data_IF_299594707972
#
_entry.id   IF_299594707972
#
_cell.length_a   1.000
_cell.length_b   1.000
_cell.length_c   1.000
_cell.angle_alpha   90.00
_cell.angle_beta   90.00
_cell.angle_gamma   90.00
#
_symmetry.space_group_name_H-M   'P 1'
#
loop_
_entity.id
_entity.type
_entity.pdbx_description
1 polymer ?
#
# COMPACT_ATOMS: atom_id res chain seq x y z
N UNK A 1 -8.54 6.99 13.82
CA UNK A 1 -9.91 7.38 14.70
C UNK A 1 -10.84 7.86 14.20
N UNK A 2 -11.99 7.28 14.04
CA UNK A 2 -13.37 7.88 13.43
C UNK A 2 -13.65 9.27 14.36
N UNK A 3 -14.26 9.79 13.02
CA UNK A 3 -14.36 11.52 13.63
C UNK A 3 -13.20 11.94 13.28
N UNK A 4 -11.99 11.60 13.10
CA UNK A 4 -11.00 13.05 13.02
C UNK A 4 -10.81 13.11 11.21
N UNK A 5 -10.54 14.58 11.42
CA UNK A 5 -10.01 15.15 10.28
C UNK A 5 -9.42 14.82 9.25
N UNK A 6 -8.00 14.21 9.09
CA UNK A 6 -6.69 13.16 8.52
C UNK A 6 -7.61 12.12 8.06
N UNK A 7 -8.41 11.33 8.72
CA UNK A 7 -8.58 9.86 8.40
C UNK A 7 -9.56 10.12 7.69
N UNK A 8 -10.65 10.94 7.93
CA UNK A 8 -11.88 11.30 6.74
C UNK A 8 -11.00 11.70 5.80
N UNK A 9 -10.24 12.22 5.44
CA UNK A 9 -10.11 12.74 3.83
C UNK A 9 -9.22 11.28 3.26
N UNK A 10 -8.72 10.41 4.10
CA UNK A 10 -8.11 9.33 3.64
C UNK A 10 -9.29 8.52 3.40
N UNK A 11 -9.87 7.78 4.23
CA UNK A 11 -11.43 7.21 3.85
C UNK A 11 -12.02 7.58 2.25
N UNK A 12 -12.10 8.64 2.12
CA UNK A 12 -12.96 9.45 1.39
C UNK A 12 -12.20 9.05 0.30
N UNK A 13 -10.62 8.99 -0.11
CA UNK A 13 -9.50 8.97 -0.62
C UNK A 13 -9.51 7.34 -1.36
N UNK A 14 -9.69 6.69 -0.10
CA UNK A 14 -9.51 5.07 -0.34
C UNK A 14 -10.98 4.54 -1.16
N UNK A 15 -11.83 5.17 -0.57
CA UNK A 15 -13.18 4.81 -1.38
C UNK A 15 -13.50 5.18 -2.51
N UNK A 16 -13.16 6.43 -3.26
CA UNK A 16 -12.70 7.28 -4.89
C UNK A 16 -12.17 6.28 -5.51
N UNK A 17 -10.47 5.40 -4.95
CA UNK A 17 -9.98 4.45 -5.62
C UNK A 17 -10.33 3.43 -5.06
N UNK A 18 -11.08 2.44 -4.63
CA UNK A 18 -11.39 1.36 -4.63
C UNK A 18 -11.74 0.62 -5.81
N UNK A 19 -12.78 0.87 -6.86
CA UNK A 19 -12.44 0.26 -8.13
C UNK A 19 -10.95 -0.14 -8.56
N UNK A 20 -9.98 0.78 -8.30
CA UNK A 20 -8.86 0.43 -8.96
C UNK A 20 -7.93 -0.82 -7.95
N UNK A 21 -8.56 -0.40 -6.60
CA UNK A 21 -7.80 -1.86 -5.91
C UNK A 21 -8.50 -3.09 -6.27
N UNK A 22 -9.90 -3.32 -6.77
CA UNK A 22 -10.46 -4.26 -6.99
C UNK A 22 -9.98 -4.71 -8.46
N UNK A 23 -9.88 -3.61 -9.46
CA UNK A 23 -9.45 -4.36 -10.61
C UNK A 23 -7.98 -5.14 -10.69
N UNK A 24 -7.36 -4.57 -9.75
CA UNK A 24 -6.02 -4.96 -8.98
C UNK A 24 -6.06 -6.42 -8.51
N UNK A 25 -7.92 -6.95 -8.16
CA UNK A 25 -7.72 -8.09 -6.89
C UNK A 25 -7.08 -8.01 -6.10
N UNK A 26 -7.04 -6.67 -5.36
CA UNK A 26 -6.83 -6.31 -3.74
C UNK A 26 -8.11 -6.00 -2.95
N UNK A 27 -8.39 -6.24 -1.96
CA UNK A 27 -9.46 -5.88 -1.31
C UNK A 27 -8.88 -4.96 -0.22
N UNK A 28 -9.61 -3.62 0.40
CA UNK A 28 -9.28 -2.98 1.28
C UNK A 28 -9.86 -3.08 2.76
N UNK A 29 -9.17 -3.02 3.27
CA UNK A 29 -9.42 -3.29 5.30
C UNK A 29 -9.35 -2.46 5.83
N UNK A 30 -10.29 -1.74 6.35
CA UNK A 30 -9.77 -0.05 7.57
C UNK A 30 -9.34 -1.02 8.50
N UNK A 31 -9.04 -0.10 9.95
CA UNK A 31 -8.66 -0.48 11.37
C UNK A 31 -9.18 0.80 11.84
N UNK A 32 -9.48 0.44 13.30
CA UNK A 32 -9.61 1.32 14.19
C UNK A 32 -9.71 1.22 15.59
N UNK A 33 -9.55 1.71 16.71
CA UNK A 33 -9.49 0.83 17.94
C UNK A 33 -11.29 1.51 18.19
N UNK A 34 -12.10 2.15 17.24
CA UNK A 34 -13.12 2.35 18.09
C UNK A 34 -14.07 1.70 17.59
N UNK A 35 -15.48 1.27 18.05
CA UNK A 35 -16.60 0.60 18.17
C UNK A 35 -16.95 0.24 16.70
N UNK A 36 -18.19 -0.60 16.27
CA UNK A 36 -18.83 -0.94 15.13
C UNK A 36 -19.82 0.40 15.32
N UNK A 37 -20.07 0.73 16.48
CA UNK A 37 -21.25 1.77 16.46
C UNK A 37 -21.00 2.95 16.17
N UNK A 38 -19.54 3.38 16.07
CA UNK A 38 -18.57 4.51 15.84
C UNK A 38 -18.55 4.58 14.42
N UNK A 39 -18.27 3.22 13.82
CA UNK A 39 -17.73 3.23 12.57
C UNK A 39 -18.81 3.80 11.40
N UNK A 40 -19.89 2.70 11.91
CA UNK A 40 -21.26 3.32 11.69
C UNK A 40 -21.95 4.28 11.28
N UNK A 41 -21.92 5.12 12.57
CA UNK A 41 -22.01 6.55 13.14
C UNK A 41 -21.01 7.47 11.74
N UNK A 42 -20.00 7.54 11.40
CA UNK A 42 -18.89 7.94 10.87
C UNK A 42 -19.21 7.58 9.57
N UNK A 43 -19.42 6.41 8.67
CA UNK A 43 -19.60 5.94 7.11
C UNK A 43 -20.89 6.96 6.95
N UNK A 44 -22.25 6.87 7.51
CA UNK A 44 -23.12 7.95 7.71
C UNK A 44 -23.19 8.95 7.69
N UNK A 45 -21.82 9.79 8.46
CA UNK A 45 -21.51 11.21 8.38
C UNK A 45 -20.58 11.57 7.45
N UNK A 46 -19.81 10.71 6.62
CA UNK A 46 -19.05 10.91 5.47
C UNK A 46 -20.27 10.77 4.34
N UNK A 47 -21.01 9.56 4.33
CA UNK A 47 -22.20 10.02 3.34
C UNK A 47 -23.21 11.06 2.80
N UNK A 48 -23.09 11.48 4.21
CA UNK A 48 -24.54 12.71 4.59
C UNK A 48 -23.80 14.03 3.95
N UNK A 49 -22.67 14.25 4.57
CA UNK A 49 -21.51 15.31 4.33
C UNK A 49 -20.89 15.36 3.28
N UNK A 50 -20.05 14.38 2.62
CA UNK A 50 -19.29 14.66 1.65
C UNK A 50 -19.74 13.74 -0.20
N UNK A 51 -20.93 12.79 -0.07
CA UNK A 51 -21.26 12.27 -0.69
C UNK A 51 -20.66 11.03 -1.27
N UNK A 52 -19.84 10.56 -0.20
CA UNK A 52 -18.58 9.19 -0.51
C UNK A 52 -19.29 8.32 0.38
N UNK A 53 -19.75 6.77 -0.38
CA UNK A 53 -20.04 5.78 0.49
C UNK A 53 -18.88 4.57 0.98
N UNK A 54 -18.33 4.36 2.13
CA UNK A 54 -17.05 3.70 2.05
C UNK A 54 -17.83 2.06 1.79
N UNK A 55 -17.32 1.60 0.95
CA UNK A 55 -17.49 0.41 0.57
C UNK A 55 -16.88 -1.06 0.97
N UNK A 56 -15.60 -0.47 1.82
CA UNK A 56 -15.15 -1.90 2.23
C UNK A 56 -14.59 -2.10 4.10
N UNK A 57 -14.78 -3.10 3.99
CA UNK A 57 -14.81 -3.19 6.06
C UNK A 57 -13.84 -2.68 6.51
N UNK A 58 -14.64 -2.47 8.02
CA UNK A 58 -13.51 -1.77 8.96
C UNK A 58 -13.97 -2.29 10.24
N UNK A 59 -12.60 -2.63 10.83
CA UNK A 59 -12.32 -3.57 11.80
C UNK A 59 -12.33 -3.02 12.95
N UNK A 60 -13.42 -3.11 14.27
CA UNK A 60 -13.03 -2.28 14.93
C UNK A 60 -12.46 -3.08 16.50
N UNK A 61 -11.22 -2.97 15.92
CA UNK A 61 -10.09 -3.30 16.98
C UNK A 61 -10.41 -2.45 18.78
N UNK A 62 -11.25 -2.41 19.22
CA UNK A 62 -11.50 -2.08 21.15
C UNK A 62 -10.43 -2.71 21.99
N UNK A 63 -10.46 -4.11 21.68
CA UNK A 63 -8.76 -4.44 22.51
C UNK A 63 -7.40 -4.63 21.89
N UNK A 64 -7.34 -3.85 20.94
CA UNK A 64 -5.98 -3.18 20.48
C UNK A 64 -4.91 -4.65 20.02
N UNK A 65 -5.50 -6.03 19.99
CA UNK A 65 -4.83 -6.96 19.57
C UNK A 65 -4.30 -6.89 18.23
N UNK A 66 -5.25 -6.91 17.08
CA UNK A 66 -4.77 -6.34 15.64
C UNK A 66 -3.98 -5.60 15.46
N UNK A 67 -4.31 -4.12 16.23
CA UNK A 67 -2.77 -2.65 16.29
C UNK A 67 -1.51 -3.02 17.08
N UNK A 68 -1.76 -4.19 18.15
CA UNK A 68 -0.44 -4.46 18.65
C UNK A 68 0.30 -5.75 17.76
N UNK A 69 -0.63 -6.57 17.42
CA UNK A 69 0.11 -7.68 16.52
C UNK A 69 0.79 -7.34 15.07
N UNK A 70 0.14 -5.99 14.32
CA UNK A 70 1.04 -5.06 13.80
C UNK A 70 2.03 -4.06 14.15
N UNK A 71 2.34 -4.09 15.07
CA UNK A 71 3.20 -2.70 15.56
C UNK A 71 2.66 -1.18 15.69
N UNK A 72 1.09 -1.46 16.14
CA UNK A 72 0.71 0.26 15.70
C UNK A 72 0.44 1.40 16.23
N UNK A 73 1.17 0.38 17.90
CA UNK A 73 0.76 0.98 19.15
C UNK A 73 2.09 1.57 19.39
N UNK A 74 2.55 2.31 18.93
CA UNK A 74 3.81 3.33 19.79
C UNK A 74 3.98 3.33 21.04
N UNK A 75 5.45 3.01 21.48
CA UNK A 75 5.66 3.28 22.87
C UNK A 75 5.71 5.09 23.46
N UNK A 76 5.33 5.45 24.20
CA UNK A 76 5.35 7.17 23.80
C UNK A 76 4.71 7.67 23.46
N UNK A 77 3.24 7.10 22.78
CA UNK A 77 2.72 7.94 22.52
C UNK A 77 0.91 8.19 23.25
N UNK A 78 0.80 9.41 23.07
CA UNK A 78 -0.18 10.09 24.55
C UNK A 78 -1.41 9.32 24.83
N UNK A 79 -1.80 8.57 23.30
CA UNK A 79 -3.12 8.13 23.57
C UNK A 79 -3.41 6.37 23.34
N UNK A 80 -3.95 5.88 23.34
CA UNK A 80 -4.37 4.43 22.38
C UNK A 80 -4.70 4.49 20.96
N UNK A 81 -4.59 5.65 19.87
CA UNK A 81 -4.68 5.64 18.89
C UNK A 81 -3.68 4.85 18.19
N UNK A 82 -4.32 3.83 17.25
CA UNK A 82 -3.56 3.57 16.71
C UNK A 82 -2.27 4.74 15.06
N UNK A 83 -0.95 4.40 14.97
CA UNK A 83 -0.95 4.84 13.90
C UNK A 83 -1.06 4.93 12.89
N UNK A 84 -0.62 5.99 11.97
CA UNK A 84 -1.67 6.36 10.31
C UNK A 84 -0.11 4.77 9.67
N UNK A 85 -0.79 3.86 9.54
CA UNK A 85 -0.15 2.59 8.81
C UNK A 85 -0.72 2.07 7.31
N UNK A 86 -0.16 1.68 6.66
CA UNK A 86 -0.63 0.90 5.75
C UNK A 86 0.31 -0.53 5.48
N UNK A 87 -0.47 -1.60 5.30
CA UNK A 87 0.18 -3.08 5.05
C UNK A 87 -0.27 -3.25 4.10
N UNK A 88 0.59 -4.09 3.01
CA UNK A 88 0.06 -5.05 1.81
C UNK A 88 0.44 -5.89 1.80
N UNK A 89 -0.65 -7.00 2.12
CA UNK A 89 -0.72 -8.35 2.21
C UNK A 89 -0.36 -8.86 1.09
N UNK A 90 0.23 -10.29 0.44
CA UNK A 90 -0.45 -11.31 -0.52
C UNK A 90 -1.32 -12.21 -0.32
N UNK A 91 -1.71 -12.93 -1.55
CA UNK A 91 -2.65 -13.68 -1.79
C UNK A 91 -2.14 -14.81 -0.93
N UNK A 92 -0.94 -15.05 -0.16
CA UNK A 92 -0.23 -16.21 0.23
C UNK A 92 -0.23 -15.94 2.08
N UNK A 93 -0.74 -14.51 2.12
CA UNK A 93 -0.59 -13.77 3.49
C UNK A 93 0.53 -13.42 3.66
N UNK A 94 1.66 -12.83 3.12
CA UNK A 94 2.86 -12.58 3.26
C UNK A 94 2.85 -10.92 3.24
N UNK A 95 3.55 -10.19 4.68
CA UNK A 95 3.59 -9.04 4.03
C UNK A 95 4.74 -8.72 3.50
N UNK A 96 4.39 -7.79 2.50
CA UNK A 96 5.18 -7.22 1.19
C UNK A 96 5.59 -5.88 1.35
N UNK A 97 5.07 -4.66 1.63
CA UNK A 97 5.20 -3.92 2.53
C UNK A 97 4.54 -3.02 3.85
N UNK A 98 5.22 -2.04 4.43
CA UNK A 98 4.37 -1.55 5.48
C UNK A 98 4.72 0.01 5.35
N UNK A 99 3.82 0.54 5.66
CA UNK A 99 4.10 2.46 5.30
C UNK A 99 3.47 3.14 6.57
N UNK A 100 4.18 3.69 7.30
CA UNK A 100 4.23 4.46 8.62
C UNK A 100 4.70 6.06 7.75
N UNK A 101 3.24 6.61 8.44
CA UNK A 101 3.07 7.74 8.68
C UNK A 101 3.35 8.88 9.93
N UNK A 102 3.54 10.06 10.00
CA UNK A 102 3.36 10.59 11.12
C UNK A 102 1.69 11.27 11.32
N UNK A 103 1.14 11.34 12.31
CA UNK A 103 -0.72 11.60 12.57
C UNK A 103 -0.73 12.89 12.15
N UNK A 104 -0.10 13.82 11.69
CA UNK A 104 -0.34 14.98 11.38
C UNK A 104 -0.77 15.38 9.80
N UNK A 105 0.11 13.83 9.72
CA UNK A 105 0.07 13.86 7.92
C UNK A 105 -1.09 13.01 7.37
N UNK A 106 -2.00 13.21 5.97
CA UNK A 106 -2.12 12.03 5.25
C UNK A 106 -1.68 11.46 4.57
N UNK A 107 -1.79 10.40 3.87
CA UNK A 107 -1.18 9.04 3.42
C UNK A 107 -1.73 9.76 1.94
N UNK A 108 -0.55 9.15 0.78
CA UNK A 108 -1.47 9.24 -0.62
C UNK A 108 -1.63 7.90 -1.05
N UNK A 109 -2.87 8.26 -1.18
CA UNK A 109 -3.49 6.51 -1.72
C UNK A 109 -3.13 6.17 -3.10
N UNK A 110 -2.98 7.27 -3.98
CA UNK A 110 -2.30 6.93 -5.65
C UNK A 110 -1.43 5.89 -5.17
N UNK A 111 -0.23 6.44 -4.27
CA UNK A 111 0.98 5.48 -4.20
C UNK A 111 0.78 4.08 -3.70
N UNK A 112 -0.13 3.90 -2.96
CA UNK A 112 -0.59 2.69 -2.40
C UNK A 112 -1.19 1.94 -3.82
N UNK A 113 -2.19 2.13 -4.63
CA UNK A 113 -2.43 1.56 -6.27
C UNK A 113 -0.83 1.57 -6.63
N UNK A 114 -0.01 2.62 -6.72
CA UNK A 114 1.22 2.32 -7.80
C UNK A 114 2.05 1.18 -6.98
N UNK A 115 2.18 1.19 -5.99
CA UNK A 115 2.99 0.27 -5.19
C UNK A 115 2.60 -1.64 -5.51
N UNK A 116 0.53 -1.12 -5.57
CA UNK A 116 0.40 -2.71 -6.05
C UNK A 116 0.70 -3.35 -7.32
N UNK A 117 0.46 -2.57 -7.77
CA UNK A 117 0.56 -2.71 -9.08
C UNK A 117 2.38 -2.87 -9.61
N UNK A 118 2.87 -2.44 -8.98
CA UNK A 118 4.76 -2.76 -8.78
C UNK A 118 4.93 -3.85 -8.65
N UNK A 119 4.46 -3.95 -7.14
CA UNK A 119 4.44 -5.70 -6.48
C UNK A 119 4.22 -6.89 -7.16
N UNK A 120 2.89 -6.21 -7.67
CA UNK A 120 2.43 -7.19 -8.68
C UNK A 120 3.17 -7.62 -10.09
N UNK A 121 3.18 -6.36 -10.90
CA UNK A 121 4.61 -6.88 -12.25
C UNK A 121 5.33 -7.26 -11.87
N UNK A 122 6.30 -7.14 -10.44
CA UNK A 122 7.82 -7.71 -10.31
C UNK A 122 7.33 -9.05 -10.07
N UNK A 123 6.33 -9.49 -9.59
CA UNK A 123 6.33 -10.86 -8.95
C UNK A 123 5.66 -11.99 -10.54
N UNK A 124 5.19 -10.78 -11.22
CA UNK A 124 4.31 -11.79 -12.54
C UNK A 124 5.40 -12.00 -13.31
N UNK A 125 6.42 -11.21 -13.40
CA UNK A 125 7.77 -11.17 -14.80
C UNK A 125 9.07 -11.27 -13.79
N UNK A 126 9.51 -11.79 -12.54
CA UNK A 126 10.56 -11.76 -11.95
C UNK A 126 11.68 -10.49 -12.05
N UNK A 127 10.96 -9.12 -12.36
CA UNK A 127 11.51 -7.84 -12.51
C UNK A 127 11.70 -7.25 -11.32
N UNK A 128 12.84 -6.27 -10.97
CA UNK A 128 12.28 -5.21 -10.04
C UNK A 128 12.09 -3.99 -10.71
N UNK A 129 10.83 -3.02 -10.21
CA UNK A 129 10.29 -1.73 -10.53
C UNK A 129 11.53 -0.73 -9.85
N UNK A 130 11.71 0.27 -11.33
CA UNK A 130 12.65 1.27 -10.80
C UNK A 130 11.94 2.51 -9.54
N UNK A 131 12.54 3.38 -9.26
CA UNK A 131 12.08 4.15 -8.56
C UNK A 131 10.90 5.20 -9.44
N UNK A 132 9.94 5.60 -8.81
CA UNK A 132 8.65 5.98 -9.07
C UNK A 132 8.40 5.46 -10.60
N UNK A 133 8.18 4.32 -10.73
CA UNK A 133 8.21 3.52 -11.63
C UNK A 133 6.51 3.27 -12.13
N UNK A 134 5.75 3.58 -13.18
CA UNK A 134 4.44 3.66 -13.68
C UNK A 134 4.52 2.22 -14.35
N UNK A 135 3.09 1.93 -14.59
CA UNK A 135 2.32 1.12 -15.85
C UNK A 135 2.96 1.26 -17.24
N UNK A 136 4.27 0.81 -18.39
CA UNK A 136 4.37 1.18 -19.42
C UNK A 136 5.53 1.45 -19.40
N UNK A 137 6.38 1.67 -17.99
CA UNK A 137 7.83 2.38 -18.06
C UNK A 137 8.63 1.08 -17.82
N UNK A 138 9.89 1.16 -18.35
CA UNK A 138 10.97 -0.12 -18.10
C UNK A 138 11.42 -0.44 -17.02
N UNK A 139 11.31 -1.71 -16.92
CA UNK A 139 11.62 -2.62 -15.21
C UNK A 139 13.13 -2.43 -15.15
N UNK A 140 13.69 -2.96 -14.35
CA UNK A 140 15.05 -3.48 -13.59
C UNK A 140 15.39 -4.91 -14.34
N UNK A 141 16.28 -5.29 -14.75
CA UNK A 141 16.29 -6.68 -14.92
C UNK A 141 17.38 -6.72 -13.69
N UNK A 142 16.61 -7.80 -13.59
CA UNK A 142 17.46 -8.31 -11.49
C UNK A 142 19.13 -9.13 -11.76
N UNK A 143 20.01 -8.13 -11.06
CA UNK A 143 21.30 -8.44 -11.30
C UNK A 143 22.12 -9.72 -11.07
N UNK A 144 23.10 -10.03 -11.69
CA UNK A 144 23.84 -11.07 -12.74
C UNK A 144 24.09 -11.50 -10.95
N UNK A 145 24.31 -12.98 -10.98
CA UNK A 145 24.65 -13.36 -9.50
C UNK A 145 26.58 -13.88 -9.34
N UNK A 146 26.51 -14.26 -11.12
CA UNK A 146 28.22 -14.33 -11.42
C UNK A 146 28.84 -13.50 -12.62
N UNK A 147 30.19 -13.27 -12.51
CA UNK A 147 30.85 -12.51 -13.87
C UNK A 147 30.45 -12.98 -15.14
N UNK A 148 30.49 -14.02 -15.38
CA UNK A 148 29.97 -14.78 -16.56
C UNK A 148 28.76 -14.25 -17.04
N UNK A 149 27.79 -14.40 -16.03
CA UNK A 149 26.59 -13.73 -16.22
C UNK A 149 26.51 -12.15 -16.73
N UNK A 150 27.25 -11.54 -15.44
CA UNK A 150 27.58 -10.22 -15.62
C UNK A 150 27.87 -9.67 -17.35
N UNK A 151 28.58 -10.76 -17.97
CA UNK A 151 29.39 -10.06 -19.12
C UNK A 151 28.42 -10.36 -20.33
N UNK A 152 27.80 -11.32 -20.47
CA UNK A 152 26.95 -11.89 -21.26
C UNK A 152 25.37 -11.43 -21.40
N UNK A 153 25.31 -10.98 -20.31
CA UNK A 153 23.93 -9.26 -19.93
C UNK A 153 24.22 -8.31 -21.09
N UNK A 154 25.27 -7.63 -21.11
CA UNK A 154 25.74 -6.47 -22.30
C UNK A 154 25.16 -6.71 -23.56
N UNK A 155 25.43 -8.23 -24.02
CA UNK A 155 24.54 -8.52 -25.40
C UNK A 155 23.34 -9.17 -25.37
N UNK A 156 22.76 -9.25 -24.64
CA UNK A 156 21.32 -9.94 -24.16
C UNK A 156 20.10 -8.85 -24.85
N UNK A 157 20.73 -7.99 -25.35
CA UNK A 157 19.80 -6.84 -25.73
C UNK A 157 18.79 -5.97 -25.17
N UNK A 158 19.37 -6.07 -24.25
CA UNK A 158 18.46 -5.20 -22.85
C UNK A 158 19.19 -3.99 -22.84
N UNK A 159 18.76 -2.80 -22.29
CA UNK A 159 19.13 -1.49 -22.32
C UNK A 159 20.37 -1.51 -20.87
N UNK A 160 21.47 -1.53 -21.05
CA UNK A 160 22.35 -1.26 -20.12
C UNK A 160 23.20 -0.04 -19.98
N UNK A 161 23.20 0.90 -18.63
CA UNK A 161 24.20 1.18 -18.41
C UNK A 161 25.57 0.68 -18.26
N UNK A 162 25.42 -0.35 -16.76
CA UNK A 162 26.57 -1.19 -16.45
C UNK A 162 26.00 -2.74 -16.52
N UNK A 163 26.68 -3.47 -16.25
CA UNK A 163 26.60 -4.68 -15.80
C UNK A 163 25.41 -5.33 -15.04
N UNK A 164 25.11 -4.55 -13.63
CA UNK A 164 24.34 -4.37 -12.73
C UNK A 164 23.51 -3.75 -12.82
N UNK A 165 23.11 -2.75 -13.86
CA UNK A 165 22.18 -2.23 -14.19
C UNK A 165 21.62 -1.50 -15.41
N UNK A 166 20.50 -2.44 -15.86
CA UNK A 166 19.90 -2.86 -16.81
C UNK A 166 18.98 -3.08 -16.93
N UNK A 167 17.51 -2.65 -17.81
CA UNK A 167 16.60 -2.15 -18.45
C UNK A 167 15.93 -2.90 -19.75
N UNK A 168 14.72 -3.27 -19.19
CA UNK A 168 14.02 -3.64 -20.28
C UNK A 168 12.09 -3.34 -20.21
N UNK A 169 12.13 -3.41 -21.28
CA UNK A 169 10.36 -3.37 -21.52
C UNK A 169 9.99 -4.85 -21.37
N UNK A 170 8.04 -4.41 -21.12
CA UNK A 170 7.24 -6.02 -20.23
C UNK A 170 6.72 -6.18 -21.80
#
# INVERSE_FOLDING_TARGET
ADFTPVCTTEFIAFAKRHADFQALGCELLGLSIDSNFSHIAWERNIKENFGVEIGFPIIADLSMQVARAYGMIQPGASDTSAVRATFVIDPEGVLRAMVYYPMSNGRSIDEFVRLVKALQTSDANGVATPEGWQPGDKVIVPPPATAEEAEARMDAGYECSDWYFCKKEL
#
